data_IF_107828257597
#
_entry.id   IF_107828257597
#
_cell.length_a   1.000
_cell.length_b   1.000
_cell.length_c   1.000
_cell.angle_alpha   90.00
_cell.angle_beta   90.00
_cell.angle_gamma   90.00
#
_symmetry.space_group_name_H-M   'P 1'
#
loop_
_entity.id
_entity.type
_entity.pdbx_description
1 polymer ?
#
# COMPACT_ATOMS: atom_id res chain seq x y z
N UNK A 1 1.36 2.36 29.74
CA UNK A 1 2.69 3.40 28.75
C UNK A 1 3.31 2.65 27.72
N UNK A 2 3.22 2.79 26.59
CA UNK A 2 3.89 2.67 25.31
C UNK A 2 5.37 3.10 25.75
N UNK A 3 6.83 2.27 25.28
CA UNK A 3 7.70 3.09 25.68
C UNK A 3 8.05 4.66 24.95
N UNK A 4 9.35 5.47 25.01
CA UNK A 4 9.71 6.34 24.45
C UNK A 4 9.86 5.99 23.01
N UNK A 5 9.52 6.99 21.75
CA UNK A 5 10.03 6.44 20.46
C UNK A 5 11.91 6.33 20.36
N UNK A 6 12.03 5.60 19.59
CA UNK A 6 13.85 5.30 19.11
C UNK A 6 13.90 5.54 17.60
N UNK A 7 12.81 5.78 17.02
CA UNK A 7 12.85 5.67 15.29
C UNK A 7 11.28 5.79 14.79
N UNK A 8 11.69 5.75 13.39
CA UNK A 8 10.29 5.34 12.79
C UNK A 8 10.90 4.76 11.21
N UNK A 9 10.22 3.96 10.62
CA UNK A 9 10.40 2.99 9.78
C UNK A 9 9.07 3.09 8.76
N UNK A 10 8.30 4.24 8.60
CA UNK A 10 6.87 3.99 7.24
C UNK A 10 6.27 5.32 7.92
N UNK A 11 5.61 6.40 6.61
CA UNK A 11 5.34 7.39 6.62
C UNK A 11 4.48 6.98 5.58
N UNK A 12 2.89 7.73 5.65
CA UNK A 12 2.30 7.49 4.46
C UNK A 12 0.54 8.61 4.54
N UNK A 13 0.15 9.27 3.41
CA UNK A 13 -0.86 10.12 4.55
C UNK A 13 -1.89 9.52 3.41
N UNK A 14 -2.73 9.08 4.26
CA UNK A 14 -4.47 9.00 4.02
C UNK A 14 -4.79 9.77 2.75
N UNK A 15 -5.25 9.05 1.92
CA UNK A 15 -5.62 9.84 0.50
C UNK A 15 -6.64 10.57 0.84
N UNK A 16 -7.77 10.05 1.71
CA UNK A 16 -9.10 10.96 1.44
C UNK A 16 -9.15 12.37 2.44
N UNK A 17 -7.84 12.09 3.64
CA UNK A 17 -7.77 12.86 4.36
C UNK A 17 -6.63 13.74 4.58
N UNK A 18 -5.89 12.84 4.33
CA UNK A 18 -4.18 13.80 4.10
C UNK A 18 -3.35 12.95 5.66
N UNK A 19 -4.42 12.92 6.62
CA UNK A 19 -3.76 12.43 7.89
C UNK A 19 -2.77 11.43 7.79
N UNK A 20 -1.59 11.74 8.16
CA UNK A 20 -0.03 11.03 8.22
C UNK A 20 -0.10 10.07 9.49
N UNK A 21 0.10 8.79 8.77
CA UNK A 21 -0.14 7.50 9.79
C UNK A 21 1.42 6.91 9.53
N UNK A 22 2.10 6.62 10.61
CA UNK A 22 4.01 6.83 10.68
C UNK A 22 3.55 5.02 11.63
N UNK A 23 4.82 4.63 11.03
CA UNK A 23 5.56 3.13 12.00
C UNK A 23 6.41 3.48 12.42
N UNK A 24 5.90 3.30 14.21
CA UNK A 24 7.28 3.75 15.05
C UNK A 24 7.86 2.59 15.71
N UNK A 25 8.94 2.68 15.96
CA UNK A 25 9.78 1.77 16.89
C UNK A 25 10.19 2.31 18.07
N UNK A 26 9.73 1.79 19.30
CA UNK A 26 9.96 2.33 20.32
C UNK A 26 10.82 1.57 21.38
N UNK A 27 11.66 2.52 22.17
CA UNK A 27 13.00 2.14 22.29
C UNK A 27 12.01 1.41 23.77
N UNK A 28 13.56 0.60 24.59
CA UNK A 28 12.93 -0.60 25.35
C UNK A 28 12.26 -1.90 24.85
N UNK A 29 11.78 -2.48 23.47
CA UNK A 29 11.69 -3.45 22.85
C UNK A 29 13.62 -3.96 22.98
N UNK A 30 13.42 -5.30 23.39
CA UNK A 30 14.59 -6.24 23.99
C UNK A 30 14.83 -6.54 22.12
N UNK A 31 16.20 -6.13 21.64
CA UNK A 31 16.67 -6.64 20.62
C UNK A 31 17.18 -5.98 19.05
N UNK A 32 16.46 -4.45 19.18
CA UNK A 32 16.28 -3.80 18.22
C UNK A 32 15.14 -3.76 16.67
N UNK A 33 15.22 -5.51 16.79
CA UNK A 33 14.09 -5.69 15.93
C UNK A 33 13.13 -6.41 17.29
N UNK A 34 12.02 -6.17 16.32
CA UNK A 34 11.05 -6.50 17.72
C UNK A 34 9.48 -5.37 16.83
N UNK A 35 7.89 -5.42 17.20
CA UNK A 35 7.06 -5.55 17.03
C UNK A 35 7.09 -3.91 17.01
N UNK A 36 6.57 -3.37 15.50
CA UNK A 36 6.54 -1.70 15.67
C UNK A 36 4.97 -1.78 15.57
N UNK A 37 4.87 -0.04 16.34
CA UNK A 37 3.45 0.40 16.20
C UNK A 37 2.93 0.96 14.72
N UNK A 38 1.59 1.79 14.70
CA UNK A 38 1.15 2.12 14.11
C UNK A 38 0.54 3.08 14.90
N UNK A 39 1.11 4.70 14.28
CA UNK A 39 0.42 6.19 15.06
C UNK A 39 -0.05 7.08 14.01
N UNK A 40 -1.00 7.76 14.62
CA UNK A 40 -1.07 9.11 13.49
C UNK A 40 -0.33 9.95 14.03
N UNK A 41 0.05 10.89 13.28
CA UNK A 41 1.22 11.82 13.56
C UNK A 41 0.60 13.54 13.01
N UNK A 42 0.76 14.41 13.82
CA UNK A 42 0.45 16.14 13.14
C UNK A 42 1.52 16.27 12.75
N UNK A 43 1.58 17.15 11.55
CA UNK A 43 2.60 17.66 10.66
C UNK A 43 3.37 18.94 11.42
N UNK A 44 2.40 19.41 12.33
CA UNK A 44 2.92 20.69 12.78
C UNK A 44 2.95 20.97 14.14
N UNK A 45 2.92 20.05 14.91
CA UNK A 45 3.52 19.56 16.40
C UNK A 45 4.70 18.22 16.40
N UNK A 46 4.69 17.27 15.37
CA UNK A 46 5.27 15.96 15.82
C UNK A 46 4.80 15.41 16.88
N UNK A 47 3.62 15.72 17.42
CA UNK A 47 3.08 14.39 18.15
C UNK A 47 2.36 13.41 17.51
N UNK A 48 2.55 12.11 17.85
CA UNK A 48 1.91 10.96 17.63
C UNK A 48 0.87 10.45 18.47
N UNK A 49 -0.02 10.25 17.98
CA UNK A 49 -1.52 9.07 18.68
C UNK A 49 -1.10 7.79 18.43
N UNK A 50 -0.80 7.01 19.09
CA UNK A 50 -0.77 5.84 18.97
C UNK A 50 -2.27 5.02 18.46
N UNK A 51 -2.45 3.85 17.69
CA UNK A 51 -3.50 3.21 17.04
C UNK A 51 -3.40 1.81 17.87
N UNK A 52 -1.75 1.14 17.59
CA UNK A 52 -1.36 -0.43 17.77
C UNK A 52 -0.67 -0.92 17.59
N UNK A 53 -0.06 -1.96 18.27
CA UNK A 53 0.63 -3.00 17.80
C UNK A 53 0.40 -3.82 16.17
N UNK A 54 1.86 -3.73 15.43
CA UNK A 54 1.36 -4.35 14.39
C UNK A 54 1.92 -5.70 14.15
N UNK A 55 2.44 -6.26 15.24
CA UNK A 55 2.56 -7.52 15.58
C UNK A 55 3.62 -8.09 14.84
N UNK A 56 4.56 -7.47 14.16
CA UNK A 56 5.86 -7.47 13.19
C UNK A 56 6.61 -6.06 12.92
N UNK A 57 7.77 -6.31 12.59
CA UNK A 57 8.77 -5.20 12.45
C UNK A 57 8.28 -4.90 10.42
N UNK A 58 7.27 -3.86 10.49
CA UNK A 58 7.03 -3.26 9.36
C UNK A 58 7.98 -2.26 8.65
N UNK A 59 8.86 -2.72 7.34
CA UNK A 59 9.94 -1.47 7.23
C UNK A 59 9.29 -0.32 6.12
N UNK A 60 8.06 -0.48 5.86
CA UNK A 60 7.18 0.59 4.91
C UNK A 60 5.71 0.68 4.84
N UNK A 61 4.39 1.48 5.26
CA UNK A 61 3.33 1.54 4.77
C UNK A 61 2.94 2.44 3.37
N UNK A 62 2.25 2.19 2.63
CA UNK A 62 1.57 2.53 2.29
C UNK A 62 -0.22 3.13 2.03
N UNK A 63 -0.70 3.89 1.64
CA UNK A 63 -1.90 3.80 1.75
C UNK A 63 -2.26 3.58 -0.18
N UNK A 64 -3.61 2.63 -0.48
CA UNK A 64 -3.87 2.95 -2.07
C UNK A 64 -4.83 3.90 -1.81
N UNK A 65 -5.63 4.12 -2.92
CA UNK A 65 -6.50 5.07 -2.84
C UNK A 65 -7.79 5.83 -2.68
N UNK A 66 -7.88 4.21 -2.18
CA UNK A 66 -9.39 3.94 -1.79
C UNK A 66 -9.30 3.98 0.01
N UNK A 67 -8.07 4.63 0.47
CA UNK A 67 -7.80 4.31 1.59
C UNK A 67 -7.61 3.39 2.33
N UNK A 68 -7.08 2.43 1.48
CA UNK A 68 -6.55 0.44 2.22
C UNK A 68 -5.17 0.99 2.53
N UNK A 69 -4.46 0.26 3.44
CA UNK A 69 -3.27 0.59 4.30
C UNK A 69 -2.59 -1.09 4.15
N UNK A 70 -1.72 -0.95 3.37
CA UNK A 70 -0.35 -1.76 3.16
C UNK A 70 0.18 -1.46 3.70
N UNK A 71 0.99 -2.88 4.55
CA UNK A 71 2.88 -2.68 4.76
C UNK A 71 3.91 -3.98 4.25
N UNK A 72 4.48 -3.59 4.26
CA UNK A 72 5.67 -4.82 4.04
C UNK A 72 6.34 -4.79 5.16
N UNK A 73 6.75 -6.03 5.28
CA UNK A 73 7.56 -6.27 6.60
C UNK A 73 9.20 -6.93 6.23
N UNK A 74 10.28 -6.20 6.92
CA UNK A 74 11.22 -6.19 6.38
C UNK A 74 12.40 -7.07 7.48
N UNK A 75 13.52 -7.31 7.23
CA UNK A 75 14.45 -8.86 7.79
C UNK A 75 14.50 -9.01 9.22
N UNK A 76 14.00 -7.75 10.12
CA UNK A 76 13.73 -7.65 11.62
C UNK A 76 12.14 -8.65 11.92
N UNK A 77 11.53 -9.21 10.90
CA UNK A 77 10.48 -9.50 10.94
C UNK A 77 10.51 -11.28 11.15
N UNK A 78 9.24 -11.81 11.61
CA UNK A 78 9.07 -12.94 11.90
C UNK A 78 9.12 -14.09 10.32
N UNK A 79 8.18 -13.26 9.24
CA UNK A 79 8.43 -13.49 7.55
C UNK A 79 8.85 -12.25 7.03
N UNK A 80 10.05 -11.97 6.86
CA UNK A 80 10.55 -11.33 6.32
C UNK A 80 9.74 -10.66 5.04
N UNK A 81 9.95 -9.71 4.02
CA UNK A 81 9.97 -9.69 2.37
C UNK A 81 8.34 -9.97 2.42
N UNK A 82 7.53 -9.28 3.06
CA UNK A 82 5.87 -9.89 3.25
C UNK A 82 5.12 -8.78 3.22
N UNK A 83 3.87 -8.94 2.32
CA UNK A 83 3.31 -7.83 1.81
C UNK A 83 1.66 -8.06 2.91
N UNK A 84 1.31 -6.91 4.20
CA UNK A 84 0.30 -7.27 4.81
C UNK A 84 -0.63 -6.23 4.42
N UNK A 85 -2.04 -5.99 4.58
CA UNK A 85 -3.01 -5.13 4.60
C UNK A 85 -3.32 -4.86 6.59
N UNK A 86 -3.50 -3.73 6.31
CA UNK A 86 -3.16 -3.25 8.30
C UNK A 86 -4.73 -2.29 8.47
N UNK A 87 -5.25 -2.84 8.99
CA UNK A 87 -6.60 -2.05 9.72
C UNK A 87 -6.01 -0.81 9.96
N UNK A 88 -6.28 0.29 9.88
CA UNK A 88 -6.02 1.59 10.05
C UNK A 88 -6.36 2.46 11.39
N UNK A 89 -7.41 1.47 12.06
CA UNK A 89 -8.23 2.35 13.39
C UNK A 89 -8.04 1.24 14.38
N UNK A 90 -7.61 -0.28 14.33
CA UNK A 90 -6.85 -1.25 15.29
C UNK A 90 -5.74 -1.68 14.79
N UNK A 91 -4.76 -1.25 13.91
CA UNK A 91 -3.78 -1.84 13.35
C UNK A 91 -3.06 -3.34 13.39
N UNK A 92 -4.95 -3.82 13.27
CA UNK A 92 -4.77 -5.23 12.42
C UNK A 92 -3.71 -5.42 11.88
N UNK A 93 -3.10 -6.89 11.15
CA UNK A 93 -2.64 -7.08 9.88
C UNK A 93 -3.16 -8.03 9.70
N UNK A 94 -3.46 -8.05 8.20
CA UNK A 94 -3.66 -9.79 7.51
C UNK A 94 -2.93 -9.55 6.19
N UNK A 95 -2.50 -11.21 6.03
CA UNK A 95 -1.27 -11.61 5.04
C UNK A 95 -1.98 -11.31 3.65
N UNK A 96 -1.11 -11.06 2.70
CA UNK A 96 -1.68 -11.10 1.31
C UNK A 96 -0.87 -11.26 1.04
N UNK A 97 0.68 -11.69 0.88
CA UNK A 97 1.00 -12.23 -0.17
C UNK A 97 2.84 -12.02 0.02
N UNK A 98 3.83 -12.93 0.03
CA UNK A 98 5.16 -12.87 0.97
C UNK A 98 5.67 -12.75 -0.76
N UNK A 99 6.61 -11.25 -1.06
CA UNK A 99 7.60 -10.89 -1.79
C UNK A 99 8.90 -11.45 -2.20
N UNK A 100 9.43 -12.24 -1.02
CA UNK A 100 10.45 -13.19 -1.69
C UNK A 100 11.70 -12.71 -2.31
N UNK A 101 11.80 -11.79 -2.73
CA UNK A 101 13.06 -11.62 -3.83
C UNK A 101 13.66 -9.89 -2.75
N UNK A 102 14.79 -9.96 -2.89
CA UNK A 102 15.91 -8.76 -2.36
C UNK A 102 16.75 -9.14 -1.55
N UNK A 103 17.16 -8.41 -0.36
CA UNK A 103 17.85 -8.33 0.73
C UNK A 103 17.59 -7.16 1.62
N UNK A 104 17.98 -6.94 2.96
CA UNK A 104 18.02 -6.26 3.81
C UNK A 104 17.78 -4.46 3.74
N UNK A 105 16.23 -4.46 3.72
CA UNK A 105 15.68 -3.16 3.37
C UNK A 105 14.06 -2.98 2.68
N UNK A 106 13.18 -2.34 2.90
CA UNK A 106 12.00 -2.57 2.31
C UNK A 106 11.36 -1.22 2.26
N UNK A 107 11.04 -1.00 0.99
CA UNK A 107 10.34 0.42 0.75
C UNK A 107 8.61 -0.01 -0.12
N UNK A 108 7.65 0.24 0.50
CA UNK A 108 6.54 0.56 -0.79
C UNK A 108 5.94 1.96 -0.50
N UNK A 109 5.40 2.03 -1.86
CA UNK A 109 4.95 3.26 -2.60
C UNK A 109 3.45 2.64 -2.82
N UNK A 110 2.75 3.58 -3.43
CA UNK A 110 1.59 3.57 -3.85
C UNK A 110 1.55 4.29 -5.65
N UNK A 111 1.50 3.44 -6.45
CA UNK A 111 1.17 4.37 -8.18
C UNK A 111 -0.55 4.43 -8.09
N UNK A 112 -0.74 5.55 -8.16
CA UNK A 112 -2.21 6.16 -8.52
C UNK A 112 -2.16 5.94 -10.19
N UNK A 113 -1.43 6.28 -11.16
CA UNK A 113 -1.99 6.04 -12.71
C UNK A 113 -1.42 4.84 -12.91
N UNK A 114 -0.55 3.75 -12.55
CA UNK A 114 -0.77 2.08 -13.35
C UNK A 114 -1.29 1.32 -12.12
N UNK A 115 -2.06 1.93 -11.26
CA UNK A 115 -2.59 1.42 -9.94
C UNK A 115 -1.74 0.11 -9.59
N UNK A 116 -0.88 -0.02 -9.24
CA UNK A 116 -0.17 -0.48 -8.58
C UNK A 116 0.57 -0.41 -7.21
N UNK A 117 0.91 -0.95 -6.00
CA UNK A 117 2.26 -0.63 -5.34
C UNK A 117 3.63 -1.05 -5.78
N UNK A 118 4.46 -0.04 -5.80
CA UNK A 118 5.82 -0.62 -5.56
C UNK A 118 6.73 -0.76 -4.63
N UNK A 119 7.14 -1.97 -4.69
CA UNK A 119 8.03 -2.37 -3.73
C UNK A 119 9.39 -2.45 -3.76
N UNK A 120 10.17 -1.73 -2.80
CA UNK A 120 11.60 -1.77 -3.38
C UNK A 120 12.41 -2.75 -2.06
N UNK A 121 13.17 -3.51 -2.43
CA UNK A 121 14.08 -4.44 -1.43
C UNK A 121 15.04 -3.28 -0.67
N UNK A 122 16.32 -4.11 -0.51
CA UNK A 122 17.37 -3.43 -0.24
C UNK A 122 18.18 -3.46 -0.60
N UNK A 123 19.74 -3.16 -0.49
CA UNK A 123 21.07 -3.32 -0.88
C UNK A 123 22.18 -4.28 -0.16
N UNK A 124 22.60 -5.27 0.01
CA UNK A 124 23.74 -5.95 0.69
C UNK A 124 24.89 -6.36 -0.10
N UNK A 125 26.00 -5.82 0.48
CA UNK A 125 27.23 -6.71 -0.51
C UNK A 125 26.82 -6.45 -1.88
N UNK A 126 27.33 -7.43 -3.06
CA UNK A 126 27.09 -6.94 -4.15
C UNK A 126 25.27 -7.27 -4.97
N UNK A 127 24.40 -7.42 -4.12
CA UNK A 127 23.72 -7.90 -4.36
C UNK A 127 22.38 -6.16 -4.78
N UNK A 128 22.15 -5.93 -5.98
CA UNK A 128 21.35 -5.18 -7.01
C UNK A 128 19.91 -4.79 -5.95
N UNK A 129 19.35 -3.53 -5.66
CA UNK A 129 18.03 -3.42 -5.31
C UNK A 129 17.15 -4.50 -6.52
N UNK A 130 16.16 -4.76 -5.43
CA UNK A 130 15.20 -5.64 -6.59
C UNK A 130 14.14 -4.88 -6.23
N UNK A 131 13.48 -4.24 -7.75
CA UNK A 131 11.85 -3.10 -7.21
C UNK A 131 11.22 -4.02 -8.12
N UNK A 132 9.67 -3.99 -7.70
CA UNK A 132 8.74 -5.07 -8.20
C UNK A 132 7.32 -4.21 -8.32
N UNK A 133 6.87 -4.25 -8.91
CA UNK A 133 5.13 -3.66 -9.30
C UNK A 133 4.24 -5.07 -8.35
N UNK A 134 3.58 -4.61 -7.56
CA UNK A 134 2.06 -5.71 -6.16
C UNK A 134 0.86 -5.27 -7.45
N UNK A 135 0.91 -5.54 -8.30
CA UNK A 135 -1.28 -5.36 -8.08
C UNK A 135 -1.57 -6.44 -7.31
N UNK A 136 -2.12 -5.89 -6.27
CA UNK A 136 -2.59 -6.80 -5.51
C UNK A 136 -4.10 -7.18 -5.63
N UNK A 137 -4.40 -6.61 -6.48
CA UNK A 137 -6.14 -7.15 -7.06
C UNK A 137 -6.13 -8.25 -8.44
N UNK A 138 -5.09 -8.90 -8.80
CA UNK A 138 -4.82 -9.73 -9.60
C UNK A 138 -3.87 -10.51 -8.79
N UNK A 139 -3.67 -10.56 -7.61
CA UNK A 139 -2.36 -10.73 -6.81
C UNK A 139 -0.94 -11.40 -7.61
N UNK A 140 -0.71 -10.38 -8.38
CA UNK A 140 0.58 -10.85 -9.40
C UNK A 140 1.99 -9.85 -8.82
N UNK A 141 3.04 -10.05 -9.04
CA UNK A 141 3.98 -9.37 -8.66
C UNK A 141 5.17 -9.50 -9.97
N UNK A 142 5.39 -8.11 -10.58
CA UNK A 142 5.90 -8.16 -11.66
C UNK A 142 7.48 -7.26 -11.59
N UNK A 143 8.31 -8.39 -11.66
CA UNK A 143 9.64 -7.68 -11.47
C UNK A 143 9.98 -5.60 -12.91
N UNK A 144 10.53 -5.05 -12.13
CA UNK A 144 11.27 -3.91 -12.74
C UNK A 144 12.19 -3.66 -13.27
N UNK A 145 12.79 -4.30 -14.40
CA UNK A 145 14.36 -3.47 -14.58
C UNK A 145 14.76 -2.23 -14.31
N UNK A 146 15.85 -2.11 -13.29
CA UNK A 146 16.32 -0.91 -13.15
C UNK A 146 17.90 -1.33 -12.61
N UNK A 147 18.73 -2.63 -13.58
CA UNK A 147 19.47 -2.47 -13.75
C UNK A 147 20.52 -1.11 -14.65
N UNK A 148 22.12 -0.90 -13.80
CA UNK A 148 22.24 -0.02 -14.63
C UNK A 148 22.14 1.32 -14.53
N UNK A 149 21.26 1.59 -13.38
CA UNK A 149 20.34 2.99 -12.80
C UNK A 149 20.84 3.16 -11.57
N UNK A 150 20.82 4.39 -11.36
CA UNK A 150 21.25 5.19 -9.98
C UNK A 150 20.47 4.64 -9.03
N UNK A 151 19.24 3.88 -9.06
CA UNK A 151 18.32 3.40 -8.00
C UNK A 151 19.22 2.06 -7.55
N UNK A 152 20.32 1.34 -7.79
CA UNK A 152 20.50 0.09 -7.56
C UNK A 152 21.58 0.35 -6.59
N UNK A 153 22.12 2.19 -6.44
CA UNK A 153 23.45 1.67 -5.76
C UNK A 153 23.70 1.73 -4.68
N UNK A 154 22.68 2.09 -3.96
CA UNK A 154 22.15 2.05 -2.35
C UNK A 154 21.09 1.87 -1.40
N UNK A 155 20.81 1.53 -0.67
CA UNK A 155 19.29 0.77 -0.04
C UNK A 155 18.31 1.32 -0.11
N UNK A 156 17.38 1.02 -0.66
CA UNK A 156 15.98 1.50 -0.76
C UNK A 156 15.42 2.07 1.35
N UNK A 157 14.60 3.33 1.23
CA UNK A 157 14.08 3.89 2.26
C UNK A 157 13.29 4.31 2.30
N UNK A 158 12.48 4.98 1.52
CA UNK A 158 11.10 5.71 1.23
C UNK A 158 10.99 5.83 -0.43
N UNK A 159 9.42 5.68 -0.89
CA UNK A 159 9.15 6.46 -1.98
C UNK A 159 7.84 6.93 -1.72
N UNK A 160 7.44 7.94 -2.36
CA UNK A 160 6.09 8.48 -2.33
C UNK A 160 5.71 9.17 -3.34
N UNK A 161 4.58 9.23 -3.92
CA UNK A 161 3.69 9.84 -5.16
C UNK A 161 3.95 11.22 -4.58
N UNK A 162 4.31 11.91 -5.91
CA UNK A 162 4.16 13.56 -6.06
C UNK A 162 3.52 14.01 -7.63
N UNK A 163 1.99 13.93 -6.95
CA UNK A 163 0.97 14.45 -7.83
C UNK A 163 1.03 15.44 -9.02
N UNK A 164 1.55 16.56 -8.20
CA UNK A 164 1.73 17.79 -8.94
C UNK A 164 2.68 17.45 -10.32
N UNK A 165 3.95 17.15 -10.12
CA UNK A 165 5.12 16.83 -10.64
C UNK A 165 5.17 15.35 -11.79
N UNK A 166 4.21 14.56 -11.43
CA UNK A 166 3.60 13.48 -11.45
C UNK A 166 5.34 12.54 -11.86
N UNK A 167 5.49 12.13 -10.95
CA UNK A 167 6.72 11.59 -10.39
C UNK A 167 6.71 10.85 -9.06
N UNK A 168 7.41 9.65 -8.73
CA UNK A 168 8.17 9.50 -7.26
C UNK A 168 8.97 10.01 -6.66
N UNK A 169 9.12 10.37 -5.76
CA UNK A 169 10.66 11.09 -4.52
C UNK A 169 10.48 9.67 -4.05
N UNK A 170 12.08 9.40 -4.48
CA UNK A 170 12.72 8.18 -4.23
C UNK A 170 13.97 8.61 -3.41
N UNK A 171 13.86 7.78 -1.74
CA UNK A 171 15.24 8.04 -1.05
C UNK A 171 15.63 6.97 -1.21
N UNK A 172 16.88 6.68 -1.05
CA UNK A 172 17.79 5.71 -0.95
C UNK A 172 19.24 5.51 0.06
N UNK A 173 20.19 4.77 0.39
CA UNK A 173 21.30 5.52 1.59
C UNK A 173 20.20 5.40 3.09
N UNK A 174 21.60 4.77 4.06
CA UNK A 174 21.15 5.12 5.56
C UNK A 174 22.05 6.61 6.31
N UNK A 175 22.27 6.87 5.71
CA UNK A 175 22.52 8.36 5.54
C UNK A 175 21.84 9.46 5.14
N UNK A 176 22.56 10.71 4.40
CA UNK A 176 21.91 12.08 4.48
C UNK A 176 21.35 12.15 2.61
N UNK A 177 22.21 10.86 2.32
CA UNK A 177 21.95 11.48 0.19
C UNK A 177 20.64 9.92 0.34
N UNK A 178 21.07 9.62 -1.54
CA UNK A 178 20.30 11.00 -2.08
C UNK A 178 18.96 11.10 -2.42
N UNK A 179 18.01 11.69 -2.70
CA UNK A 179 16.69 11.61 -3.16
C UNK A 179 16.70 11.91 -4.45
N UNK A 180 15.95 11.63 -5.18
CA UNK A 180 15.56 11.51 -6.60
C UNK A 180 14.12 11.52 -6.79
N UNK A 181 13.99 11.86 -8.25
CA UNK A 181 12.42 12.01 -8.63
C UNK A 181 12.37 10.94 -9.84
N UNK A 182 11.57 9.95 -9.62
CA UNK A 182 11.36 9.56 -10.69
C UNK A 182 9.68 8.75 -11.14
N UNK A 183 9.73 9.03 -12.83
CA UNK A 183 8.81 8.87 -13.66
C UNK A 183 8.60 7.32 -14.02
N UNK A 184 7.36 6.69 -14.06
CA UNK A 184 6.95 5.59 -14.23
C UNK A 184 7.53 5.00 -15.17
N UNK A 185 8.10 5.81 -15.95
CA UNK A 185 9.25 4.66 -17.13
C UNK A 185 10.77 4.97 -16.58
N UNK A 186 11.30 5.26 -15.37
CA UNK A 186 12.19 5.03 -14.70
C UNK A 186 13.16 6.27 -15.65
N UNK A 187 12.55 7.20 -15.63
CA UNK A 187 13.26 8.16 -15.66
C UNK A 187 13.78 9.22 -14.57
N UNK A 188 15.57 8.71 -14.24
CA UNK A 188 15.42 8.86 -12.93
C UNK A 188 16.40 11.22 -13.16
N UNK A 189 16.02 11.33 -12.06
CA UNK A 189 16.72 12.75 -11.66
C UNK A 189 16.74 12.85 -10.37
N UNK A 190 18.64 13.11 -10.30
CA UNK A 190 18.50 13.68 -8.68
C UNK A 190 18.51 14.91 -8.62
N UNK A 191 17.69 15.18 -7.35
CA UNK A 191 17.35 16.23 -6.57
C UNK A 191 18.20 16.42 -5.39
N UNK A 192 18.93 15.82 -4.89
CA UNK A 192 19.48 16.57 -3.53
C UNK A 192 19.76 15.39 -2.70
N UNK A 193 20.53 15.74 -1.69
CA UNK A 193 20.40 15.45 -0.14
C UNK A 193 19.68 16.03 0.57
N UNK A 194 18.66 14.31 1.59
CA UNK A 194 18.32 15.31 2.53
C UNK A 194 19.20 15.62 3.50
N UNK A 195 18.46 15.99 4.79
CA UNK A 195 19.78 16.29 6.02
C UNK A 195 19.66 15.33 7.04
N UNK A 196 18.91 13.98 7.02
CA UNK A 196 18.62 12.96 8.11
C UNK A 196 18.71 11.58 7.48
N UNK A 197 18.33 10.62 7.94
CA UNK A 197 18.15 9.66 7.44
C UNK A 197 16.11 9.48 7.88
N UNK A 198 15.61 9.36 6.21
CA UNK A 198 14.45 9.51 6.35
C UNK A 198 14.25 7.75 6.05
N UNK A 199 13.14 6.81 6.98
CA UNK A 199 12.69 6.06 6.20
C UNK A 199 11.22 6.07 6.34
N UNK A 200 10.52 7.01 5.12
CA UNK A 200 8.89 7.20 5.22
C UNK A 200 8.76 8.68 4.64
N UNK A 201 8.18 8.52 3.67
CA UNK A 201 8.23 10.24 2.93
C UNK A 201 6.71 10.41 2.68
N UNK A 202 6.01 11.55 2.97
CA UNK A 202 4.59 12.03 2.66
C UNK A 202 4.45 13.36 2.30
N UNK A 203 3.56 13.63 1.36
CA UNK A 203 3.17 15.16 1.38
C UNK A 203 1.96 15.65 2.34
N UNK A 204 2.41 16.52 2.99
CA UNK A 204 1.60 17.26 4.39
C UNK A 204 0.34 18.09 3.38
N UNK A 205 -0.81 17.39 4.27
CA UNK A 205 -2.20 18.01 3.66
C UNK A 205 -2.34 17.82 1.68
N UNK A 206 -1.49 16.72 1.22
CA UNK A 206 -2.08 15.98 0.00
C UNK A 206 -2.90 14.98 -0.01
N UNK A 207 -4.28 15.16 -0.43
CA UNK A 207 -5.36 14.60 -0.88
C UNK A 207 -5.27 14.13 -2.02
N UNK A 208 -4.97 12.95 -2.06
CA UNK A 208 -5.17 12.69 -3.78
C UNK A 208 -6.92 12.24 -4.06
N UNK A 209 -6.81 13.61 -5.40
CA UNK A 209 -8.01 14.18 -5.58
C UNK A 209 -8.76 13.05 -6.14
N UNK A 210 -8.79 11.74 -6.58
CA UNK A 210 -9.46 10.62 -7.20
C UNK A 210 -8.58 10.18 -8.01
N UNK A 211 -8.45 8.60 -7.97
CA UNK A 211 -8.23 7.58 -8.52
C UNK A 211 -9.01 6.21 -8.68
N UNK A 212 -9.40 5.74 -9.49
CA UNK A 212 -10.29 4.79 -9.70
C UNK A 212 -9.71 3.88 -8.40
N UNK A 213 -10.59 2.92 -7.97
CA UNK A 213 -10.58 2.18 -6.47
C UNK A 213 -9.63 0.84 -7.37
N UNK A 214 -8.53 0.36 -6.52
CA UNK A 214 -7.55 -0.46 -6.52
C UNK A 214 -7.95 -1.77 -7.58
N UNK A 215 -8.98 -2.32 -7.26
CA UNK A 215 -9.52 -3.56 -7.72
C UNK A 215 -10.45 -3.09 -9.29
N UNK A 216 -10.75 -2.11 -9.56
CA UNK A 216 -11.35 -1.97 -10.20
C UNK A 216 -12.99 -2.10 -9.51
N UNK A 217 -12.63 -2.40 -8.55
CA UNK A 217 -14.11 -3.99 -8.09
C UNK A 217 -15.37 -3.18 -7.63
N UNK A 218 -15.97 -2.31 -8.57
CA UNK A 218 -17.53 -3.29 -9.02
C UNK A 218 -16.70 -4.79 -9.24
N UNK A 219 -16.75 -5.24 -7.51
CA UNK A 219 -16.52 -7.04 -7.80
C UNK A 219 -18.25 -7.39 -8.03
N UNK A 220 -17.97 -8.94 -8.61
CA UNK A 220 -19.10 -9.19 -9.40
C UNK A 220 -20.24 -9.26 -8.52
N UNK A 221 -21.59 -8.38 -8.43
CA UNK A 221 -22.18 -8.09 -8.05
C UNK A 221 -22.17 -7.15 -6.76
N UNK A 222 -21.60 -6.38 -6.84
CA UNK A 222 -21.53 -4.59 -6.34
C UNK A 222 -22.02 -3.78 -7.48
N UNK A 223 -23.35 -3.51 -7.72
CA UNK A 223 -23.76 -2.73 -8.31
C UNK A 223 -23.92 -0.67 -7.83
N UNK A 224 -23.87 -0.96 -6.75
CA UNK A 224 -23.65 0.70 -6.33
C UNK A 224 -22.64 1.29 -6.35
N UNK A 225 -21.59 0.37 -6.40
CA UNK A 225 -20.24 0.43 -6.02
C UNK A 225 -19.75 0.89 -4.76
N UNK A 226 -19.98 0.72 -3.92
CA UNK A 226 -19.96 0.79 -1.96
C UNK A 226 -18.57 -0.05 -1.82
N UNK A 227 -17.93 -0.99 -2.84
CA UNK A 227 -16.73 -1.88 -1.93
C UNK A 227 -17.36 -3.34 -1.43
N UNK A 228 -18.48 -3.22 -1.42
CA UNK A 228 -19.18 -4.76 -0.91
C UNK A 228 -20.51 -5.65 -1.59
N UNK A 229 -20.10 -6.78 -1.94
CA UNK A 229 -21.84 -7.11 -2.21
C UNK A 229 -22.62 -7.61 -1.20
N UNK A 230 -23.53 -6.34 -1.07
CA UNK A 230 -24.49 -6.56 0.43
C UNK A 230 -25.80 -6.81 -0.01
N UNK A 231 -26.92 -5.89 1.10
CA UNK A 231 -27.98 -6.02 0.58
C UNK A 231 -28.74 -5.40 -0.56
N UNK A 232 -28.25 -4.20 -0.52
CA UNK A 232 -28.03 -2.87 -1.57
C UNK A 232 -27.68 -3.43 -2.88
N UNK A 233 -26.98 -4.41 -2.94
CA UNK A 233 -26.92 -5.00 -4.12
C UNK A 233 -27.77 -6.50 -4.91
N UNK A 234 -28.14 -6.90 -3.65
CA UNK A 234 -29.22 -8.02 -3.60
C UNK A 234 -30.64 -7.24 -4.33
N UNK A 235 -30.89 -6.01 -3.60
CA UNK A 235 -32.08 -5.23 -4.08
C UNK A 235 -31.91 -4.88 -5.28
N UNK A 236 -30.90 -4.27 -6.25
CA UNK A 236 -30.73 -4.10 -7.51
C UNK A 236 -31.02 -5.35 -8.16
N UNK A 237 -30.30 -6.88 -7.86
CA UNK A 237 -30.52 -7.62 -8.65
C UNK A 237 -31.70 -7.90 -8.83
N UNK A 238 -32.41 -8.10 -7.75
CA UNK A 238 -34.01 -8.33 -7.73
C UNK A 238 -34.96 -7.25 -8.51
N UNK A 239 -34.82 -6.66 -8.20
CA UNK A 239 -35.00 -5.22 -9.34
C UNK A 239 -35.06 -5.53 -10.75
N UNK A 240 -34.18 -5.91 -11.39
CA UNK A 240 -33.99 -6.46 -12.44
C UNK A 240 -34.56 -7.77 -13.14
N UNK A 241 -35.11 -8.53 -11.83
CA UNK A 241 -35.22 -10.00 -12.14
C UNK A 241 -36.39 -10.39 -13.34
N UNK A 242 -35.81 -11.51 -14.32
CA UNK A 242 -36.28 -11.49 -15.74
C UNK A 242 -35.59 -10.95 -16.92
N UNK A 243 -36.56 -10.91 -18.39
CA UNK A 243 -35.45 -10.27 -19.57
C UNK A 243 -34.48 -9.00 -19.37
N UNK A 244 -33.41 -9.45 -19.32
CA UNK A 244 -32.12 -7.98 -18.79
C UNK A 244 -31.11 -7.95 -19.59
N UNK A 245 -31.66 -7.30 -21.65
CA UNK A 245 -30.40 -7.73 -22.37
C UNK A 245 -29.75 -6.45 -21.81
N UNK A 246 -28.67 -6.90 -21.64
CA UNK A 246 -27.32 -5.74 -21.44
C UNK A 246 -26.99 -4.77 -20.05
N UNK A 247 -28.39 -5.49 -19.11
CA UNK A 247 -27.86 -5.09 -17.99
C UNK A 247 -26.91 -5.52 -17.39
N UNK A 248 -26.61 -4.29 -16.09
CA UNK A 248 -25.48 -4.83 -15.09
C UNK A 248 -25.40 -6.30 -14.45
N UNK A 249 -26.95 -6.26 -13.96
CA UNK A 249 -27.01 -7.44 -13.39
C UNK A 249 -27.21 -9.11 -13.71
N UNK A 250 -27.29 -8.99 -15.20
CA UNK A 250 -27.30 -10.43 -15.55
C UNK A 250 -25.32 -10.79 -15.77
N UNK A 251 -25.36 -11.23 -14.70
CA UNK A 251 -23.70 -11.70 -14.52
C UNK A 251 -23.66 -13.01 -15.18
N UNK A 252 -24.48 -13.52 -15.53
CA UNK A 252 -24.35 -15.04 -16.38
C UNK A 252 -23.85 -14.79 -17.74
N UNK A 253 -24.62 -13.82 -18.32
CA UNK A 253 -24.85 -13.36 -19.81
C UNK A 253 -25.73 -13.53 -20.71
N UNK A 254 -26.53 -14.21 -20.06
CA UNK A 254 -27.37 -15.58 -20.72
C UNK A 254 -29.11 -14.21 -21.17
N UNK A 255 -29.07 -13.34 -21.00
CA UNK A 255 -29.76 -12.20 -21.34
C UNK A 255 -31.36 -12.11 -20.46
N UNK A 256 -30.96 -13.02 -18.72
CA UNK A 256 -32.04 -12.99 -18.06
C UNK A 256 -31.17 -12.60 -16.63
N UNK A 257 -31.90 -12.02 -15.53
CA UNK A 257 -31.46 -12.02 -14.56
C UNK A 257 -32.25 -13.22 -13.56
N UNK A 258 -31.37 -14.30 -13.27
CA UNK A 258 -32.41 -15.49 -12.41
C UNK A 258 -31.43 -15.84 -11.08
N UNK A 259 -31.49 -16.94 -10.86
CA UNK A 259 -30.80 -17.93 -10.03
C UNK A 259 -29.74 -18.18 -9.87
N UNK A 260 -28.95 -17.90 -11.82
CA UNK A 260 -28.05 -18.35 -11.47
C UNK A 260 -27.02 -17.00 -11.81
N UNK A 261 -27.60 -16.02 -11.57
CA UNK A 261 -27.22 -14.69 -11.10
C UNK A 261 -27.21 -14.27 -9.55
N UNK A 262 -28.30 -15.05 -8.88
CA UNK A 262 -28.36 -14.84 -7.61
C UNK A 262 -27.00 -15.65 -6.88
N UNK A 263 -26.95 -16.58 -7.90
CA UNK A 263 -25.85 -17.80 -7.27
C UNK A 263 -24.75 -16.95 -7.45
N UNK A 264 -24.30 -16.76 -8.41
CA UNK A 264 -23.02 -15.20 -8.51
C UNK A 264 -23.16 -14.55 -7.27
N UNK A 265 -24.25 -13.52 -7.32
CA UNK A 265 -24.08 -12.39 -6.06
C UNK A 265 -23.78 -12.89 -4.75
N UNK A 266 -24.00 -14.19 -4.43
CA UNK A 266 -24.24 -14.73 -3.02
C UNK A 266 -22.98 -15.42 -2.96
N UNK A 267 -22.34 -16.12 -4.22
CA UNK A 267 -20.86 -16.51 -3.95
C UNK A 267 -19.99 -15.61 -3.68
N UNK A 268 -20.18 -13.97 -3.86
CA UNK A 268 -19.13 -12.61 -3.85
C UNK A 268 -19.66 -11.96 -2.62
N UNK A 269 -20.32 -12.44 -1.72
CA UNK A 269 -21.15 -11.77 -0.63
C UNK A 269 -20.18 -11.41 0.36
N UNK A 270 -20.28 -10.09 0.63
CA UNK A 270 -18.93 -9.74 1.55
C UNK A 270 -18.49 -8.57 1.35
N UNK A 271 -17.14 -7.98 1.71
CA UNK A 271 -16.48 -7.13 1.31
C UNK A 271 -15.18 -7.28 0.32
N UNK A 272 -15.11 -6.28 -0.79
CA UNK A 272 -14.55 -6.34 -1.73
C UNK A 272 -13.02 -6.34 -1.45
N UNK A 273 -12.55 -7.64 -0.98
CA UNK A 273 -11.01 -7.54 -0.75
C UNK A 273 -10.62 -8.75 0.49
N UNK A 274 -11.77 -9.96 0.22
CA UNK A 274 -11.62 -11.26 1.28
C UNK A 274 -10.92 -12.28 0.86
#
# INVERSE_FOLDING_TARGET
DEGPVGGGTGLAARPSSGVLYVVLKLTGVPGGSGPRWLATVDPLTGNATMIGNLGDSFAGIAFTCDDTLYGVTGDGAAEPETLYEINPATAETTLVMALGAGTDGEMIGYDPVNNVLWHGSGHSGDDDVVLEHIDVCAGTVTPVDIAGTDLTIEETQAITWWPEANVFLWKQDHGTGPLYSVTHDLTITYIGDTDHQAKGLAFVNGALATCADQCGASCVGDFDGDGSVGPADLAALLADWGACPGCATDLTGDGQVGPGDLAILLANWGSCGG
#
